data_IF_934998129180
#
_entry.id   IF_934998129180
#
_cell.length_a   1.000
_cell.length_b   1.000
_cell.length_c   1.000
_cell.angle_alpha   90.00
_cell.angle_beta   90.00
_cell.angle_gamma   90.00
#
_symmetry.space_group_name_H-M   'P 1'
#
loop_
_entity.id
_entity.type
_entity.pdbx_description
1 polymer ?
#
# COMPACT_ATOMS: atom_id res chain seq x y z
N UNK A 1 41.85 -19.76 -4.83
CA UNK A 1 42.00 -21.24 -4.30
C UNK A 1 41.36 -21.66 -3.23
N UNK A 2 41.31 -22.69 -2.65
CA UNK A 2 40.74 -23.16 -1.23
C UNK A 2 42.19 -23.17 -0.40
N UNK A 3 42.37 -22.48 0.75
CA UNK A 3 43.30 -22.31 1.49
C UNK A 3 44.44 -22.77 1.53
N UNK A 4 44.61 -24.15 1.09
CA UNK A 4 45.46 -25.55 0.94
C UNK A 4 45.94 -25.56 0.17
N UNK A 5 45.95 -24.93 -1.23
CA UNK A 5 46.07 -25.43 -2.77
C UNK A 5 46.48 -23.79 -3.56
N UNK A 6 47.74 -23.89 -3.99
CA UNK A 6 47.83 -22.61 -4.70
C UNK A 6 48.93 -23.47 -6.13
N UNK A 7 48.78 -22.52 -7.22
CA UNK A 7 49.38 -22.85 -8.27
C UNK A 7 51.07 -23.25 -8.18
N UNK A 8 51.51 -24.30 -8.63
CA UNK A 8 52.72 -24.60 -8.48
C UNK A 8 53.30 -25.62 -7.50
N UNK A 9 52.08 -25.99 -6.44
CA UNK A 9 52.61 -26.56 -4.92
C UNK A 9 52.38 -27.84 -5.19
N UNK A 10 53.31 -28.65 -4.98
CA UNK A 10 54.01 -29.74 -4.74
C UNK A 10 52.66 -30.83 -4.37
N UNK A 11 52.29 -31.61 -5.06
CA UNK A 11 51.73 -33.21 -4.62
C UNK A 11 52.36 -34.21 -4.92
N UNK A 12 52.22 -35.57 -3.94
CA UNK A 12 52.18 -36.97 -4.48
C UNK A 12 51.01 -37.16 -5.14
N UNK A 13 51.49 -37.81 -6.55
CA UNK A 13 50.74 -38.62 -7.36
C UNK A 13 50.78 -40.15 -6.64
N UNK A 14 49.40 -41.03 -7.29
CA UNK A 14 49.53 -42.29 -6.46
C UNK A 14 50.78 -43.17 -7.20
N UNK A 15 51.44 -42.70 -8.07
CA UNK A 15 52.19 -43.51 -8.50
C UNK A 15 53.79 -43.24 -7.67
N UNK A 16 53.77 -42.70 -6.59
CA UNK A 16 54.81 -41.91 -5.79
C UNK A 16 55.75 -41.05 -6.26
N UNK A 17 55.33 -40.63 -7.33
CA UNK A 17 55.83 -39.59 -7.62
C UNK A 17 55.77 -37.80 -7.30
N UNK A 18 56.49 -36.54 -7.39
CA UNK A 18 55.77 -35.72 -7.00
C UNK A 18 55.51 -34.56 -8.36
N UNK A 19 54.31 -34.06 -8.49
CA UNK A 19 54.06 -32.90 -9.47
C UNK A 19 53.64 -31.76 -9.22
N UNK A 20 53.79 -31.22 -9.87
CA UNK A 20 52.96 -29.00 -9.90
C UNK A 20 51.72 -28.87 -9.82
N UNK A 21 50.89 -28.48 -9.36
CA UNK A 21 49.64 -28.13 -10.16
C UNK A 21 49.42 -26.94 -11.19
N UNK A 22 49.49 -27.33 -12.19
CA UNK A 22 49.09 -26.41 -13.57
C UNK A 22 47.95 -25.56 -14.02
N UNK A 23 46.86 -26.22 -13.84
CA UNK A 23 45.62 -25.91 -14.36
C UNK A 23 44.86 -26.22 -13.23
N UNK A 24 43.69 -25.42 -12.59
CA UNK A 24 42.44 -25.19 -11.51
C UNK A 24 41.33 -25.19 -11.98
N UNK A 25 40.04 -25.65 -11.54
CA UNK A 25 39.04 -25.00 -11.54
C UNK A 25 38.42 -25.51 -10.34
N UNK A 26 37.15 -24.78 -10.00
CA UNK A 26 36.12 -25.05 -9.12
C UNK A 26 34.75 -25.23 -9.51
N UNK A 27 34.09 -25.82 -9.18
CA UNK A 27 32.47 -26.41 -9.49
C UNK A 27 31.99 -26.57 -8.67
N UNK A 28 30.38 -26.51 -8.83
CA UNK A 28 29.52 -26.39 -6.85
C UNK A 28 28.38 -27.31 -7.78
N UNK A 29 27.87 -28.58 -7.22
CA UNK A 29 27.25 -29.86 -7.55
C UNK A 29 25.99 -29.30 -5.97
N UNK A 30 24.99 -28.84 -6.29
CA UNK A 30 24.06 -28.82 -4.66
C UNK A 30 24.89 -27.70 -3.42
N UNK A 31 24.95 -28.53 -2.32
CA UNK A 31 26.16 -28.08 -1.33
C UNK A 31 27.46 -28.73 -1.46
N UNK A 32 28.06 -28.92 -2.20
CA UNK A 32 29.20 -29.70 -2.24
C UNK A 32 30.14 -29.00 -3.35
N UNK A 33 31.29 -28.72 -3.40
CA UNK A 33 32.38 -28.17 -3.78
C UNK A 33 33.10 -28.79 -4.74
N UNK A 34 33.92 -28.83 -5.45
CA UNK A 34 34.82 -30.05 -5.97
C UNK A 34 35.92 -29.16 -6.92
N UNK A 35 37.25 -29.27 -6.47
CA UNK A 35 38.18 -28.95 -7.20
C UNK A 35 38.96 -29.94 -8.06
N UNK A 36 38.85 -28.95 -9.39
CA UNK A 36 39.38 -29.71 -10.57
C UNK A 36 40.69 -29.31 -10.51
N UNK A 37 42.02 -30.17 -11.24
CA UNK A 37 43.11 -29.85 -11.06
C UNK A 37 44.45 -30.69 -12.24
N UNK A 38 44.86 -30.09 -12.65
CA UNK A 38 46.29 -30.85 -13.23
C UNK A 38 47.30 -30.68 -12.59
N UNK A 39 47.74 -32.13 -12.41
CA UNK A 39 49.02 -32.12 -11.88
C UNK A 39 49.86 -32.61 -12.67
N UNK A 40 51.48 -31.66 -13.13
CA UNK A 40 52.42 -32.24 -14.32
C UNK A 40 53.47 -32.99 -13.50
N UNK A 41 54.09 -33.89 -13.73
CA UNK A 41 55.25 -34.56 -13.03
C UNK A 41 56.80 -34.27 -14.16
N UNK A 42 58.03 -34.36 -13.53
CA UNK A 42 59.04 -34.18 -14.15
C UNK A 42 59.14 -35.18 -15.39
N UNK A 43 58.26 -36.23 -15.65
CA UNK A 43 58.34 -37.41 -16.48
C UNK A 43 57.04 -36.96 -17.57
N UNK A 44 56.53 -35.77 -17.27
CA UNK A 44 55.78 -35.45 -18.40
C UNK A 44 54.29 -36.03 -18.44
N UNK A 45 54.16 -36.65 -17.10
CA UNK A 45 52.80 -37.04 -17.14
C UNK A 45 51.86 -36.01 -16.47
N UNK A 46 50.40 -36.13 -17.22
CA UNK A 46 49.34 -35.15 -16.87
C UNK A 46 48.40 -36.04 -15.97
N UNK A 47 47.80 -35.84 -14.91
CA UNK A 47 46.82 -36.34 -13.73
C UNK A 47 46.06 -35.24 -13.86
N UNK A 48 44.75 -35.97 -13.91
CA UNK A 48 43.69 -34.56 -13.75
C UNK A 48 42.50 -35.30 -11.95
N UNK A 49 43.14 -34.48 -11.33
CA UNK A 49 41.97 -35.03 -10.07
C UNK A 49 40.82 -34.07 -9.70
N UNK A 50 40.18 -34.70 -8.95
CA UNK A 50 39.17 -34.24 -8.08
C UNK A 50 38.82 -34.42 -6.67
N UNK A 51 38.87 -33.09 -6.22
CA UNK A 51 39.08 -33.16 -4.91
C UNK A 51 37.69 -31.96 -4.33
N UNK A 52 36.88 -32.83 -3.16
CA UNK A 52 35.53 -31.91 -2.37
C UNK A 52 36.45 -30.87 -1.43
N UNK A 53 36.31 -30.21 -1.61
CA UNK A 53 36.97 -28.73 -0.84
C UNK A 53 36.07 -27.92 -0.24
N UNK A 54 36.65 -27.81 1.13
CA UNK A 54 35.34 -26.65 1.85
C UNK A 54 35.59 -25.06 1.52
N UNK A 55 35.03 -24.37 0.45
CA UNK A 55 35.08 -23.13 1.16
C UNK A 55 35.03 -22.49 2.28
N UNK A 56 35.57 -20.92 2.15
CA UNK A 56 35.79 -20.33 3.50
C UNK A 56 33.70 -19.85 3.23
N UNK A 57 33.67 -20.21 4.88
CA UNK A 57 31.83 -19.86 4.67
C UNK A 57 31.19 -18.49 4.35
N UNK A 58 31.44 -17.80 4.49
CA UNK A 58 31.76 -16.42 3.44
C UNK A 58 31.49 -16.69 2.14
N UNK A 59 31.82 -17.54 1.63
CA UNK A 59 31.73 -17.34 0.05
C UNK A 59 30.50 -18.25 0.07
N UNK A 60 30.49 -19.71 0.56
CA UNK A 60 29.26 -20.18 0.40
C UNK A 60 27.95 -19.38 0.83
N UNK A 61 28.40 -18.42 1.94
CA UNK A 61 26.93 -17.98 1.86
C UNK A 61 26.76 -16.80 1.05
N UNK A 62 27.63 -15.91 0.99
CA UNK A 62 27.35 -15.10 -0.23
C UNK A 62 26.94 -15.44 -1.73
N UNK A 63 27.03 -16.74 -2.25
CA UNK A 63 26.57 -17.65 -3.17
C UNK A 63 24.87 -18.02 -3.02
N UNK A 64 24.49 -19.09 -1.58
CA UNK A 64 23.75 -19.18 -1.04
C UNK A 64 22.45 -17.86 -1.32
N UNK A 65 23.11 -16.86 -1.05
CA UNK A 65 22.15 -15.50 -0.87
C UNK A 65 21.99 -15.14 -2.19
N UNK A 66 23.06 -15.27 -3.65
CA UNK A 66 23.19 -14.82 -4.99
C UNK A 66 22.35 -15.81 -5.41
N UNK A 67 22.07 -16.59 -5.48
CA UNK A 67 20.84 -18.05 -5.61
C UNK A 67 19.37 -17.60 -4.78
N UNK A 68 19.63 -17.48 -4.10
CA UNK A 68 17.37 -17.16 -3.57
C UNK A 68 17.19 -15.57 -4.07
N UNK A 69 18.06 -14.77 -4.26
CA UNK A 69 18.01 -13.51 -4.94
C UNK A 69 17.38 -13.74 -6.37
N UNK A 70 18.24 -14.64 -7.23
CA UNK A 70 18.32 -14.90 -8.79
C UNK A 70 16.89 -15.86 -8.19
N UNK A 71 16.69 -16.34 -7.81
CA UNK A 71 15.09 -17.29 -7.48
C UNK A 71 14.06 -16.21 -7.45
N UNK A 72 14.69 -15.37 -6.50
CA UNK A 72 13.54 -14.37 -6.21
C UNK A 72 12.99 -13.47 -7.41
N UNK A 73 14.29 -12.57 -8.21
CA UNK A 73 14.04 -11.99 -9.24
C UNK A 73 13.55 -12.79 -10.41
N UNK A 74 13.45 -14.44 -10.83
CA UNK A 74 12.88 -14.81 -11.58
C UNK A 74 11.49 -14.99 -10.99
N UNK A 75 10.97 -15.07 -9.92
CA UNK A 75 9.46 -15.13 -9.25
C UNK A 75 9.15 -14.09 -9.71
N UNK A 76 9.66 -12.74 -9.38
CA UNK A 76 9.24 -11.36 -9.49
C UNK A 76 8.87 -10.96 -11.04
N UNK A 77 9.92 -11.44 -12.02
CA UNK A 77 9.28 -11.40 -13.36
C UNK A 77 8.10 -12.02 -13.99
N UNK A 78 7.85 -13.19 -13.38
CA UNK A 78 7.23 -13.85 -13.65
C UNK A 78 5.67 -13.24 -13.18
N UNK A 79 5.53 -13.15 -12.06
CA UNK A 79 4.34 -13.19 -11.41
C UNK A 79 4.23 -11.63 -11.47
N UNK A 80 4.54 -10.85 -11.17
CA UNK A 80 4.16 -9.20 -10.88
C UNK A 80 4.27 -9.26 -12.09
N UNK A 81 3.03 -8.07 -12.35
CA UNK A 81 2.93 -7.18 -13.47
C UNK A 81 2.70 -5.42 -13.30
N UNK A 82 3.63 -5.00 -12.47
CA UNK A 82 3.32 -3.52 -11.88
C UNK A 82 5.00 -3.33 -11.69
N UNK A 83 4.95 -2.52 -11.26
CA UNK A 83 6.30 -1.59 -10.56
C UNK A 83 6.08 -0.57 -9.95
N UNK A 84 6.67 -0.46 -8.88
CA UNK A 84 6.75 0.62 -8.18
C UNK A 84 6.99 1.94 -8.28
N UNK A 85 6.51 3.44 -8.80
CA UNK A 85 7.43 4.33 -9.59
C UNK A 85 7.84 5.56 -8.58
N UNK A 86 7.51 5.27 -7.55
CA UNK A 86 7.31 6.41 -6.63
C UNK A 86 6.75 6.05 -4.84
N UNK A 87 7.77 6.70 -4.44
CA UNK A 87 7.35 6.58 -3.02
C UNK A 87 7.64 7.59 -1.99
N UNK A 88 6.38 8.51 -1.79
CA UNK A 88 6.27 9.67 -1.05
C UNK A 88 6.24 9.28 0.49
N UNK A 89 7.24 9.00 1.35
CA UNK A 89 7.15 8.60 2.80
C UNK A 89 6.81 10.33 3.39
N UNK A 90 5.65 10.18 3.75
CA UNK A 90 5.06 11.14 5.00
C UNK A 90 5.78 11.10 6.31
N UNK A 91 5.62 9.80 6.99
CA UNK A 91 6.66 9.43 7.90
C UNK A 91 6.39 8.18 7.85
N UNK A 92 7.06 7.52 9.09
CA UNK A 92 7.95 5.65 8.89
C UNK A 92 6.67 4.67 9.04
N UNK A 93 5.46 5.56 9.14
CA UNK A 93 4.04 4.35 8.85
C UNK A 93 3.08 4.81 8.09
N UNK A 94 3.58 6.00 7.33
CA UNK A 94 2.51 6.17 6.13
C UNK A 94 3.02 6.77 5.16
N UNK A 95 2.53 6.30 3.91
CA UNK A 95 3.64 6.95 2.58
C UNK A 95 2.24 6.94 1.36
N UNK A 96 2.36 7.64 0.36
CA UNK A 96 1.88 7.27 -0.88
C UNK A 96 2.89 7.05 -1.94
N UNK A 97 2.38 5.88 -2.12
CA UNK A 97 2.89 4.92 -3.48
C UNK A 97 2.20 5.14 -4.84
N UNK A 98 3.07 5.17 -5.71
CA UNK A 98 2.47 5.23 -7.10
C UNK A 98 3.09 4.13 -7.91
N UNK A 99 1.76 3.19 -8.51
CA UNK A 99 2.44 1.92 -8.95
C UNK A 99 1.89 2.35 -10.53
N UNK A 100 2.72 1.86 -11.00
CA UNK A 100 2.71 1.71 -12.97
C UNK A 100 2.63 0.42 -13.19
N UNK A 101 1.08 -0.01 -13.96
CA UNK A 101 1.01 -1.46 -14.45
C UNK A 101 2.00 -1.52 -15.37
N UNK A 102 2.62 -2.66 -16.11
CA UNK A 102 3.41 -3.24 -16.89
C UNK A 102 2.92 -2.94 -18.40
N UNK A 103 1.13 -3.20 -18.02
CA UNK A 103 0.42 -2.86 -19.78
C UNK A 103 -0.79 -1.88 -19.69
N UNK A 104 -1.60 -1.78 -20.13
CA UNK A 104 -2.40 -0.50 -20.06
C UNK A 104 -3.18 -0.49 -18.76
N UNK A 105 -3.36 0.77 -18.21
CA UNK A 105 -3.31 1.00 -16.57
C UNK A 105 -5.10 1.36 -17.36
N UNK A 106 -5.87 0.24 -16.42
CA UNK A 106 -7.57 -0.07 -16.33
C UNK A 106 -8.10 1.53 -15.65
N UNK A 107 -9.10 2.08 -16.80
CA UNK A 107 -9.85 3.30 -15.89
C UNK A 107 -10.62 2.85 -14.93
N UNK A 108 -10.64 3.88 -13.78
CA UNK A 108 -11.59 3.78 -12.89
C UNK A 108 -12.47 5.16 -13.02
N UNK A 109 -13.70 4.89 -11.74
CA UNK A 109 -14.33 6.13 -11.23
C UNK A 109 -13.90 6.66 -9.74
N UNK A 110 -13.30 7.84 -9.84
CA UNK A 110 -13.16 8.13 -9.10
C UNK A 110 -14.05 7.70 -7.75
N UNK A 111 -13.34 7.27 -6.16
CA UNK A 111 -13.76 6.57 -5.16
C UNK A 111 -13.59 4.96 -5.61
N UNK A 112 -13.27 4.25 -6.30
CA UNK A 112 -12.84 2.50 -6.85
C UNK A 112 -11.61 2.50 -6.46
N UNK A 113 -11.68 1.29 -5.81
CA UNK A 113 -10.48 0.71 -5.02
C UNK A 113 -9.90 -0.25 -6.46
N UNK A 114 -8.84 -0.96 -6.14
CA UNK A 114 -8.01 -1.97 -6.79
C UNK A 114 -7.54 -2.39 -5.93
N UNK A 115 -6.79 -3.78 -5.87
CA UNK A 115 -5.93 -4.73 -4.98
C UNK A 115 -4.33 -4.71 -5.36
N UNK A 116 -3.34 -4.27 -4.27
CA UNK A 116 -2.62 -4.67 -4.22
C UNK A 116 -1.94 -6.10 -3.88
N UNK A 117 -0.41 -6.67 -4.28
CA UNK A 117 -0.15 -8.17 -3.60
C UNK A 117 1.56 -8.17 -3.69
N UNK A 118 1.48 -9.03 -2.95
CA UNK A 118 3.03 -9.42 -2.68
C UNK A 118 3.38 -10.91 -2.87
N UNK A 119 4.13 -11.39 -2.67
CA UNK A 119 4.40 -12.91 -2.49
C UNK A 119 4.97 -12.71 -1.03
N UNK A 120 5.00 -14.11 -0.39
CA UNK A 120 6.02 -14.08 1.16
C UNK A 120 7.00 -14.05 1.15
N UNK A 121 7.75 -14.55 -0.37
CA UNK A 121 9.38 -14.39 -0.21
C UNK A 121 9.83 -12.91 -0.18
N UNK A 122 8.88 -11.94 -0.41
CA UNK A 122 9.45 -10.39 -0.18
C UNK A 122 9.88 -9.92 1.26
N UNK A 123 10.83 -9.57 1.30
CA UNK A 123 11.57 -8.58 2.65
C UNK A 123 10.32 -8.22 3.67
N UNK A 124 10.13 -8.31 4.96
CA UNK A 124 9.67 -7.60 5.71
C UNK A 124 9.93 -6.59 6.62
N UNK A 125 9.31 -4.80 6.87
CA UNK A 125 10.00 -4.41 7.48
C UNK A 125 10.19 -4.61 9.05
N UNK A 126 11.28 -4.48 9.36
CA UNK A 126 11.79 -5.04 10.50
C UNK A 126 11.24 -4.36 11.73
N UNK A 127 10.86 -4.59 12.85
CA UNK A 127 10.09 -4.31 14.17
C UNK A 127 8.51 -4.70 14.03
N UNK A 128 8.24 -5.34 12.69
CA UNK A 128 6.42 -5.90 12.72
C UNK A 128 6.66 -6.84 13.60
N UNK A 129 5.19 -7.38 13.62
CA UNK A 129 4.67 -8.41 13.73
C UNK A 129 5.02 -9.77 13.49
N UNK A 130 6.43 -10.78 13.83
CA UNK A 130 5.97 -12.02 13.26
C UNK A 130 5.02 -13.03 12.69
N UNK A 131 5.56 -13.56 11.65
CA UNK A 131 4.41 -14.58 10.85
C UNK A 131 4.78 -15.64 11.65
N UNK A 132 3.71 -16.15 12.07
CA UNK A 132 3.91 -17.58 13.10
C UNK A 132 2.30 -18.68 12.55
N UNK A 133 2.29 -19.86 11.56
CA UNK A 133 3.70 -20.03 11.19
C UNK A 133 4.11 -19.00 9.95
N UNK A 134 5.54 -19.33 9.56
CA UNK A 134 6.05 -18.70 8.46
C UNK A 134 5.86 -18.67 7.44
N UNK A 135 4.90 -18.61 6.54
CA UNK A 135 4.35 -18.42 5.28
C UNK A 135 5.27 -19.58 4.14
N UNK A 136 5.20 -20.20 3.19
CA UNK A 136 5.39 -20.88 2.24
C UNK A 136 6.25 -20.21 1.18
N UNK A 137 7.19 -20.44 0.74
CA UNK A 137 7.92 -19.17 -0.33
C UNK A 137 7.10 -18.41 -1.52
N UNK A 138 6.29 -19.29 -1.90
CA UNK A 138 5.34 -18.36 -2.75
C UNK A 138 3.98 -18.11 -2.55
N UNK A 139 3.59 -18.42 -1.32
CA UNK A 139 2.29 -17.79 -0.83
C UNK A 139 2.31 -16.10 -1.10
N UNK A 140 0.70 -16.34 -1.58
CA UNK A 140 0.36 -14.43 -2.02
C UNK A 140 -0.34 -14.19 -1.04
N UNK A 141 -0.24 -12.57 -0.95
CA UNK A 141 -0.97 -11.64 -0.34
C UNK A 141 -1.45 -10.75 -0.58
N UNK A 142 -2.68 -10.46 -0.94
CA UNK A 142 -3.14 -9.15 -1.62
C UNK A 142 -4.00 -8.52 -0.65
N UNK A 143 -4.31 -7.49 -0.88
CA UNK A 143 -5.84 -6.85 -0.27
C UNK A 143 -5.88 -5.30 -1.33
N UNK A 144 -7.29 -5.04 -0.72
CA UNK A 144 -8.03 -4.52 -1.10
C UNK A 144 -6.96 -2.75 -1.10
N UNK A 145 -7.32 -1.64 -2.17
CA UNK A 145 -6.25 -0.32 -1.68
C UNK A 145 -7.49 0.66 -2.87
N UNK A 146 -8.27 1.87 -1.89
CA UNK A 146 -8.84 2.57 -2.69
C UNK A 146 -8.05 3.46 -3.80
N UNK A 147 -8.28 3.80 -5.01
CA UNK A 147 -6.96 4.34 -5.90
C UNK A 147 -7.43 6.34 -5.28
N UNK A 148 -6.58 6.54 -4.67
CA UNK A 148 -6.16 7.56 -4.33
C UNK A 148 -5.35 9.19 -6.02
N UNK A 149 -5.78 9.82 -5.97
CA UNK A 149 -4.96 10.78 -6.68
C UNK A 149 -4.21 11.41 -6.87
N UNK A 150 -2.98 12.14 -7.84
CA UNK A 150 -2.42 12.91 -7.23
C UNK A 150 -3.01 14.61 -8.04
N UNK A 151 -3.90 15.06 -6.96
CA UNK A 151 -4.49 15.97 -7.60
C UNK A 151 -4.02 17.50 -8.39
N UNK A 152 -2.66 17.88 -8.19
CA UNK A 152 -1.71 18.99 -8.38
C UNK A 152 -0.63 18.08 -9.12
N UNK A 153 -0.29 18.50 -10.69
CA UNK A 153 1.20 18.18 -10.91
C UNK A 153 2.18 18.69 -9.90
N UNK A 154 3.06 17.92 -9.90
CA UNK A 154 4.25 17.90 -8.86
C UNK A 154 5.38 19.04 -9.48
N UNK A 155 5.67 19.47 -10.61
CA UNK A 155 6.26 20.36 -11.34
C UNK A 155 5.68 21.60 -11.59
N UNK A 156 4.46 21.45 -12.39
CA UNK A 156 3.36 22.80 -12.83
C UNK A 156 2.57 23.40 -11.52
N UNK A 157 2.20 22.33 -10.46
CA UNK A 157 1.04 22.35 -9.42
C UNK A 157 -0.13 22.92 -10.57
N UNK A 158 -0.20 22.60 -11.95
CA UNK A 158 -1.81 22.37 -12.73
C UNK A 158 -2.67 21.52 -12.11
N UNK A 159 -3.92 21.75 -11.92
CA UNK A 159 -4.88 20.05 -11.65
C UNK A 159 -4.97 18.94 -12.97
N UNK A 160 -4.52 18.22 -12.27
CA UNK A 160 -4.49 16.83 -12.82
C UNK A 160 -6.30 16.47 -13.16
N UNK A 161 -6.63 15.65 -13.95
CA UNK A 161 -8.00 15.29 -14.50
C UNK A 161 -7.62 13.79 -13.57
N UNK A 162 -8.76 12.77 -12.69
CA UNK A 162 -8.56 11.82 -12.25
C UNK A 162 -8.99 10.61 -13.54
N UNK A 163 -7.62 9.77 -13.26
CA UNK A 163 -7.65 8.70 -14.11
C UNK A 163 -5.89 8.95 -15.33
N UNK A 164 -6.01 10.36 -15.37
CA UNK A 164 -4.71 10.61 -16.59
C UNK A 164 -3.26 10.07 -16.44
N UNK A 165 -3.03 10.05 -15.35
CA UNK A 165 -1.51 9.28 -14.91
C UNK A 165 -1.54 8.18 -15.54
N UNK A 166 -0.26 7.85 -15.87
CA UNK A 166 -0.27 6.86 -16.20
C UNK A 166 0.30 5.34 -15.18
N UNK A 167 0.12 5.82 -14.14
CA UNK A 167 0.04 4.54 -12.70
C UNK A 167 -1.04 5.03 -11.75
N UNK A 168 -1.23 4.54 -11.06
CA UNK A 168 -2.35 4.31 -9.63
C UNK A 168 -1.42 4.97 -8.29
N UNK A 169 -2.51 5.92 -7.89
CA UNK A 169 -2.19 6.63 -6.51
C UNK A 169 -2.39 5.60 -5.01
N UNK A 170 -1.63 5.25 -4.45
CA UNK A 170 -2.32 4.73 -3.43
C UNK A 170 -1.76 5.25 -1.98
N UNK A 171 -2.59 5.54 -0.99
CA UNK A 171 -2.22 6.04 0.08
C UNK A 171 -2.52 5.02 1.27
N UNK A 172 -1.24 4.50 2.02
CA UNK A 172 -0.98 3.67 3.05
C UNK A 172 -0.35 3.68 3.84
N UNK A 173 -1.50 3.34 5.09
CA UNK A 173 -0.47 3.61 6.36
C UNK A 173 0.24 1.56 6.63
N UNK A 174 1.20 1.73 7.43
CA UNK A 174 2.16 0.71 7.76
C UNK A 174 0.90 -0.11 9.06
N UNK A 175 0.20 -1.48 9.06
CA UNK A 175 0.08 -2.12 10.09
C UNK A 175 1.20 -2.74 10.77
N UNK A 176 1.84 -2.31 12.12
CA UNK A 176 2.79 -3.14 12.46
C UNK A 176 2.34 -4.29 12.91
N UNK A 177 1.67 -4.64 13.82
CA UNK A 177 0.67 -5.66 14.71
C UNK A 177 -0.96 -5.30 14.71
N UNK A 178 -1.58 -7.01 14.73
CA UNK A 178 -2.84 -6.59 14.57
C UNK A 178 -3.46 -6.99 16.06
N UNK A 179 -2.86 -7.13 17.14
CA UNK A 179 -2.58 -7.55 18.23
C UNK A 179 -2.71 -9.01 19.11
N UNK A 180 -2.33 -9.54 19.80
CA UNK A 180 -2.56 -10.77 20.38
C UNK A 180 -3.69 -11.69 20.10
N UNK A 181 -3.43 -12.75 19.31
CA UNK A 181 -3.86 -14.19 19.05
C UNK A 181 -4.42 -13.93 17.92
N UNK A 182 -4.44 -12.31 17.13
CA UNK A 182 -4.92 -12.51 15.42
C UNK A 182 -3.44 -12.93 14.27
N UNK A 183 -3.36 -13.24 13.14
CA UNK A 183 -2.63 -13.55 12.25
C UNK A 183 -2.01 -12.18 11.93
N UNK A 184 -0.33 -11.91 11.75
CA UNK A 184 0.33 -11.26 11.57
C UNK A 184 0.25 -10.28 10.03
N UNK A 185 0.31 -8.79 9.91
CA UNK A 185 -0.41 -8.70 8.60
C UNK A 185 0.74 -8.77 7.63
N UNK A 186 -0.10 -9.51 6.86
CA UNK A 186 0.55 -10.06 5.74
C UNK A 186 1.21 -9.06 4.61
N UNK A 187 0.44 -8.06 4.54
CA UNK A 187 0.92 -7.12 3.07
C UNK A 187 1.57 -6.01 3.18
N UNK A 188 0.98 -5.22 4.30
CA UNK A 188 1.59 -3.83 4.60
C UNK A 188 3.62 -3.69 5.49
N UNK A 189 3.76 -4.70 6.01
CA UNK A 189 5.38 -4.44 6.48
C UNK A 189 6.23 -5.04 5.17
N UNK A 190 4.96 -5.17 4.41
CA UNK A 190 6.24 -5.58 2.98
C UNK A 190 6.34 -4.22 1.93
N UNK A 191 4.84 -4.01 1.78
CA UNK A 191 4.88 -3.05 1.16
C UNK A 191 6.01 -1.92 1.75
N UNK A 192 6.07 -1.35 2.98
CA UNK A 192 7.27 -1.00 3.28
C UNK A 192 8.42 -0.99 3.18
N UNK A 193 9.18 -2.36 2.73
CA UNK A 193 10.36 -2.82 1.93
C UNK A 193 10.61 -2.11 0.69
N UNK A 194 9.55 -2.05 0.16
CA UNK A 194 9.73 -1.64 -1.17
C UNK A 194 10.62 -0.36 -1.22
N UNK A 195 11.27 -0.26 -2.43
CA UNK A 195 11.79 1.06 -2.83
C UNK A 195 11.38 1.31 -4.52
N UNK A 196 11.54 2.31 -4.91
CA UNK A 196 11.21 2.50 -6.58
C UNK A 196 11.95 1.65 -7.11
N UNK A 197 11.17 1.08 -8.12
CA UNK A 197 12.41 0.08 -9.35
C UNK A 197 11.28 -1.59 -8.58
N UNK A 198 10.84 -1.10 -7.22
CA UNK A 198 10.15 -2.78 -7.03
C UNK A 198 9.39 -3.14 -7.61
N UNK A 199 9.16 -4.67 -7.93
CA UNK A 199 8.19 -5.30 -8.77
C UNK A 199 6.84 -5.98 -7.74
N UNK A 200 5.60 -5.60 -8.02
CA UNK A 200 4.32 -5.73 -7.54
C UNK A 200 3.51 -6.29 -7.97
N UNK A 201 2.33 -7.17 -7.80
CA UNK A 201 0.78 -6.90 -8.22
C UNK A 201 -0.07 -6.12 -8.20
N UNK A 202 -0.30 -6.14 -9.48
CA UNK A 202 -2.07 -4.74 -9.17
C UNK A 202 -2.93 -5.45 -9.97
N UNK A 203 -4.43 -5.40 -9.44
CA UNK A 203 -5.46 -6.20 -10.02
C UNK A 203 -5.82 -4.90 -11.23
N UNK A 204 -6.15 -6.35 -12.01
CA UNK A 204 -6.63 -5.73 -13.73
C UNK A 204 -7.82 -4.80 -14.22
N UNK A 205 -8.13 -4.50 -12.60
CA UNK A 205 -9.73 -4.26 -12.61
C UNK A 205 -10.37 -3.21 -11.25
N UNK A 206 -10.35 -1.65 -11.30
CA UNK A 206 -11.10 -1.06 -10.47
C UNK A 206 -12.42 -1.04 -10.32
N UNK A 207 -12.92 -1.44 -9.28
CA UNK A 207 -14.49 -2.18 -8.84
C UNK A 207 -14.74 -1.29 -7.38
N UNK A 208 -16.12 -0.99 -7.13
CA UNK A 208 -16.70 -0.41 -5.74
C UNK A 208 -17.40 0.49 -6.37
N UNK A 209 -18.50 0.47 -5.33
CA UNK A 209 -20.07 1.19 -6.27
C UNK A 209 -19.96 2.76 -5.29
N UNK A 210 -18.52 3.37 -4.30
CA UNK A 210 -18.69 4.26 -3.65
C UNK A 210 -17.75 5.18 -4.54
N UNK A 211 -18.55 6.38 -4.69
CA UNK A 211 -18.48 6.82 -6.30
C UNK A 211 -19.40 8.15 -7.15
N UNK A 212 -18.87 9.27 -7.32
CA UNK A 212 -19.91 10.44 -7.65
C UNK A 212 -21.06 10.15 -8.36
N UNK A 213 -21.19 9.13 -8.74
CA UNK A 213 -22.84 8.79 -9.66
C UNK A 213 -23.58 9.27 -9.26
N UNK A 214 -24.13 9.46 -7.99
CA UNK A 214 -25.16 9.81 -7.66
C UNK A 214 -25.20 11.56 -7.80
N UNK A 215 -23.79 12.15 -7.93
CA UNK A 215 -23.77 13.41 -8.16
C UNK A 215 -24.26 14.14 -9.50
N UNK A 216 -25.55 14.65 -9.71
CA UNK A 216 -25.94 15.05 -11.13
C UNK A 216 -26.69 16.65 -10.85
N UNK A 217 -26.45 17.10 -9.73
CA UNK A 217 -26.20 18.77 -9.63
C UNK A 217 -25.52 19.53 -8.94
N UNK A 218 -24.40 20.52 -9.50
CA UNK A 218 -23.39 20.84 -9.53
C UNK A 218 -23.72 21.66 -8.27
N UNK A 219 -24.60 22.18 -7.74
CA UNK A 219 -24.77 23.34 -6.91
C UNK A 219 -25.18 22.40 -5.35
N UNK A 220 -25.08 21.25 -5.85
CA UNK A 220 -25.07 20.23 -4.23
C UNK A 220 -24.03 20.56 -3.30
N UNK A 221 -24.12 20.76 -2.22
CA UNK A 221 -22.69 20.30 -1.05
C UNK A 221 -22.27 18.89 -1.22
N UNK A 222 -20.95 19.05 -1.66
CA UNK A 222 -20.45 17.53 -0.63
C UNK A 222 -19.51 17.53 0.05
N UNK A 223 -19.42 16.90 0.70
CA UNK A 223 -19.41 16.32 2.02
C UNK A 223 -18.30 15.17 2.06
N UNK A 224 -16.84 14.74 1.74
CA UNK A 224 -16.03 14.08 1.75
C UNK A 224 -15.26 13.74 3.45
N UNK A 225 -15.65 12.61 4.15
CA UNK A 225 -15.71 12.50 5.37
C UNK A 225 -14.55 11.46 5.61
N UNK A 226 -13.22 11.41 5.96
CA UNK A 226 -12.43 10.61 5.83
C UNK A 226 -11.92 10.22 7.64
N UNK A 227 -11.14 8.93 8.00
CA UNK A 227 -10.40 9.04 9.03
C UNK A 227 -8.63 8.13 8.52
N UNK A 228 -8.12 8.66 8.90
CA UNK A 228 -6.67 8.48 8.29
C UNK A 228 -6.82 8.08 6.78
N UNK A 229 -6.13 7.14 6.19
CA UNK A 229 -6.18 6.56 4.66
C UNK A 229 -7.59 6.65 4.18
N UNK A 230 -8.70 6.71 4.73
CA UNK A 230 -10.12 6.68 4.36
C UNK A 230 -10.30 8.05 3.81
N UNK A 231 -9.29 9.16 3.49
CA UNK A 231 -9.23 9.99 2.49
C UNK A 231 -8.60 9.87 1.05
N UNK A 232 -8.13 8.73 0.83
CA UNK A 232 -7.42 7.94 -0.35
C UNK A 232 -8.97 8.02 -1.74
N UNK A 233 -9.69 7.74 -1.29
CA UNK A 233 -10.80 7.65 -2.63
C UNK A 233 -11.12 8.96 -2.71
N UNK A 234 -11.31 9.63 -1.65
CA UNK A 234 -11.68 11.60 -1.86
C UNK A 234 -10.54 12.16 -2.88
N UNK A 235 -9.67 12.17 -2.95
CA UNK A 235 -8.57 12.72 -3.67
C UNK A 235 -9.01 12.94 -5.31
N UNK A 236 -9.34 11.41 -5.85
CA UNK A 236 -9.92 11.69 -6.87
C UNK A 236 -11.25 12.01 -7.04
N UNK A 237 -11.96 12.29 -6.01
CA UNK A 237 -13.53 13.53 -6.32
C UNK A 237 -13.31 14.22 -6.03
N UNK A 238 -12.10 14.70 -5.42
CA UNK A 238 -11.89 16.32 -5.46
C UNK A 238 -11.49 16.79 -6.87
N UNK A 239 -10.29 16.17 -7.22
CA UNK A 239 -9.67 16.36 -8.48
C UNK A 239 -10.66 16.33 -9.79
N UNK A 240 -11.92 15.31 -9.59
CA UNK A 240 -12.99 15.29 -10.83
C UNK A 240 -13.90 16.82 -9.76
N UNK A 241 -14.73 16.70 -9.20
CA UNK A 241 -15.64 17.88 -8.76
C UNK A 241 -14.59 19.39 -9.37
N UNK A 242 -13.29 19.76 -9.12
CA UNK A 242 -12.41 20.37 -9.31
C UNK A 242 -12.44 21.09 -10.56
N UNK A 243 -11.81 19.82 -11.47
CA UNK A 243 -12.09 19.89 -13.12
C UNK A 243 -13.17 20.06 -13.41
N UNK A 244 -13.90 19.77 -13.28
CA UNK A 244 -15.08 19.54 -14.35
C UNK A 244 -16.62 21.31 -13.59
N UNK A 245 -15.49 21.95 -13.01
CA UNK A 245 -16.15 23.13 -12.59
C UNK A 245 -17.11 23.45 -11.60
N UNK A 246 -17.39 22.68 -10.43
CA UNK A 246 -18.31 22.58 -10.06
C UNK A 246 -18.84 23.43 -8.86
N UNK A 247 -19.95 23.89 -8.59
CA UNK A 247 -20.58 24.85 -7.86
C UNK A 247 -20.71 25.17 -6.78
N UNK A 248 -21.19 23.96 -6.04
CA UNK A 248 -21.55 23.96 -4.70
C UNK A 248 -19.72 23.76 -3.75
N UNK A 249 -20.11 24.12 -3.12
CA UNK A 249 -19.17 23.53 -1.65
C UNK A 249 -19.00 22.22 -1.33
N UNK A 250 -17.49 22.03 -1.17
CA UNK A 250 -16.72 20.69 -1.58
C UNK A 250 -16.33 21.02 -0.02
N UNK A 251 -16.02 20.08 0.70
CA UNK A 251 -15.53 19.92 2.23
C UNK A 251 -15.01 18.71 2.35
N UNK A 252 -13.94 18.72 2.66
CA UNK A 252 -13.05 17.39 2.82
C UNK A 252 -12.36 17.93 4.29
N UNK A 253 -13.33 16.53 5.03
CA UNK A 253 -12.83 16.38 6.48
C UNK A 253 -12.76 15.37 6.73
N UNK A 254 -11.31 15.38 7.46
CA UNK A 254 -10.52 14.17 7.76
C UNK A 254 -10.14 14.67 9.55
N UNK A 255 -9.89 13.25 9.76
CA UNK A 255 -9.85 12.95 11.53
C UNK A 255 -8.67 11.61 11.25
N UNK A 256 -7.60 12.59 12.57
CA UNK A 256 -6.53 11.52 12.55
C UNK A 256 -5.96 11.59 13.86
N UNK A 257 -4.86 10.63 13.71
CA UNK A 257 -4.85 10.74 15.65
C UNK A 257 -3.74 11.65 15.75
N UNK A 258 -2.83 11.74 14.65
CA UNK A 258 -1.74 12.69 15.12
C UNK A 258 -1.85 13.95 13.97
N UNK A 259 -1.68 15.16 13.67
CA UNK A 259 -1.56 16.09 12.63
C UNK A 259 -0.58 15.67 11.49
N UNK A 260 0.78 14.99 12.06
CA UNK A 260 1.68 14.43 11.29
C UNK A 260 1.32 13.06 10.23
N UNK A 261 -0.54 12.59 10.25
CA UNK A 261 -1.02 11.66 9.66
C UNK A 261 -1.73 12.33 8.76
N UNK A 262 -1.93 13.82 8.49
CA UNK A 262 -2.52 14.65 7.24
C UNK A 262 -1.97 14.35 6.10
N UNK A 263 -1.85 13.14 5.51
CA UNK A 263 -0.56 12.81 4.09
C UNK A 263 -1.01 13.89 2.88
N UNK A 264 -1.91 14.30 2.62
CA UNK A 264 -2.57 15.36 1.80
C UNK A 264 -2.45 16.55 2.30
N UNK A 265 -2.20 17.22 3.24
CA UNK A 265 -2.61 19.11 3.77
C UNK A 265 -2.14 19.63 3.01
N UNK A 266 -0.25 20.06 2.06
CA UNK A 266 -0.15 20.56 1.42
C UNK A 266 -0.51 20.87 -0.29
N UNK A 267 -1.45 19.76 -0.24
CA UNK A 267 -2.31 19.99 -1.42
C UNK A 267 -3.22 20.44 -0.93
N UNK A 268 -4.09 19.91 0.12
CA UNK A 268 -5.91 20.91 0.57
C UNK A 268 -5.37 22.55 0.44
N UNK A 269 -4.31 22.73 1.52
CA UNK A 269 -4.20 24.01 1.41
C UNK A 269 -3.76 24.91 0.12
N UNK A 270 -3.19 24.08 -0.89
CA UNK A 270 -2.81 25.19 -2.27
C UNK A 270 -4.52 25.05 -2.74
N UNK A 271 -5.22 24.17 -2.74
CA UNK A 271 -6.47 23.98 -3.35
C UNK A 271 -7.88 25.18 -2.54
N UNK A 272 -7.35 25.19 -1.26
CA UNK A 272 -8.24 26.71 -0.72
C UNK A 272 -7.46 28.00 -1.01
N UNK A 273 -6.69 28.02 -1.43
CA UNK A 273 -5.97 29.41 -1.81
C UNK A 273 -6.55 29.44 -3.20
N UNK A 274 -7.15 28.46 -4.21
CA UNK A 274 -7.64 28.60 -5.60
C UNK A 274 -8.81 28.50 -5.66
N UNK A 275 -9.16 28.05 -4.92
CA UNK A 275 -10.84 27.16 -5.13
C UNK A 275 -11.78 27.89 -3.91
N UNK A 276 -12.53 28.74 -4.02
CA UNK A 276 -13.56 29.20 -2.72
C UNK A 276 -14.72 28.61 -2.24
N UNK A 277 -15.19 27.63 -2.86
CA UNK A 277 -16.07 26.83 -2.62
C UNK A 277 -15.27 25.25 -2.48
N UNK A 278 -14.01 25.58 -2.07
CA UNK A 278 -13.17 23.99 -1.37
C UNK A 278 -12.92 24.39 0.10
N UNK A 279 -13.50 23.45 0.65
CA UNK A 279 -12.68 24.05 2.03
C UNK A 279 -12.53 22.52 2.87
N UNK A 280 -10.92 22.49 3.50
CA UNK A 280 -10.42 21.42 3.78
C UNK A 280 -10.17 21.50 5.93
N UNK A 281 -10.88 20.32 6.35
CA UNK A 281 -10.88 20.23 7.76
C UNK A 281 -9.91 19.27 8.64
N UNK A 282 -8.78 18.87 9.19
CA UNK A 282 -7.94 18.53 10.04
C UNK A 282 -8.71 18.51 11.40
N UNK A 283 -8.63 17.12 11.48
CA UNK A 283 -8.74 17.36 13.01
C UNK A 283 -7.79 15.96 13.69
N UNK A 284 -7.08 16.34 14.43
CA UNK A 284 -6.14 15.72 15.36
C UNK A 284 -6.60 15.20 16.74
N UNK A 285 -6.77 13.78 17.43
CA UNK A 285 -7.43 13.21 18.30
C UNK A 285 -6.25 13.02 19.39
N UNK A 286 -5.16 13.20 18.93
CA UNK A 286 -4.29 13.05 20.37
C UNK A 286 -2.90 13.77 20.03
N UNK A 287 -2.87 14.78 19.34
CA UNK A 287 -2.05 15.98 19.19
C UNK A 287 -2.11 16.21 21.07
N UNK A 288 -0.55 16.83 21.48
CA UNK A 288 -0.29 17.65 23.26
C UNK A 288 -1.03 18.47 23.73
N UNK A 289 -1.36 19.27 22.81
CA UNK A 289 -2.43 20.42 22.72
C UNK A 289 -3.82 20.37 22.92
N UNK A 290 -4.17 18.82 22.25
CA UNK A 290 -5.94 18.79 21.71
C UNK A 290 -6.68 18.35 23.56
N UNK A 291 -7.15 19.47 24.19
CA UNK A 291 -7.46 18.97 25.27
C UNK A 291 -9.70 18.51 24.90
N UNK A 292 -9.67 18.31 24.09
CA UNK A 292 -11.01 17.95 23.62
C UNK A 292 -11.26 17.53 21.97
N UNK A 293 -11.34 16.11 22.53
CA UNK A 293 -11.59 15.17 20.96
C UNK A 293 -12.65 15.54 20.47
N UNK A 294 -12.62 15.97 19.25
CA UNK A 294 -13.55 16.26 18.17
C UNK A 294 -13.66 15.07 17.04
N UNK A 295 -14.27 13.70 16.55
CA UNK A 295 -14.68 13.40 15.63
C UNK A 295 -15.83 13.57 14.74
N UNK A 296 -15.83 13.00 13.29
CA UNK A 296 -16.75 13.34 12.41
C UNK A 296 -18.20 13.69 12.71
N UNK A 297 -18.26 13.02 13.45
CA UNK A 297 -19.85 12.77 14.11
C UNK A 297 -19.87 13.89 15.09
N UNK A 298 -18.78 14.35 15.93
CA UNK A 298 -18.81 15.56 16.63
C UNK A 298 -19.11 16.93 15.79
N UNK A 299 -18.19 16.91 14.68
CA UNK A 299 -18.47 17.77 14.22
C UNK A 299 -19.15 18.99 13.84
N UNK A 300 -19.92 17.64 12.74
CA UNK A 300 -21.31 17.27 12.23
C UNK A 300 -22.47 17.67 13.72
N UNK A 301 -22.34 16.76 14.66
CA UNK A 301 -23.64 16.98 15.48
C UNK A 301 -23.83 17.97 16.41
N UNK A 302 -22.53 18.80 16.10
CA UNK A 302 -22.19 19.96 16.87
C UNK A 302 -22.25 21.20 16.58
N UNK A 303 -23.08 21.33 15.08
CA UNK A 303 -22.63 22.48 14.32
C UNK A 303 -22.11 22.54 13.83
N UNK A 304 -20.63 22.37 13.80
CA UNK A 304 -19.24 22.82 13.64
C UNK A 304 -19.28 23.11 11.99
N UNK A 305 -19.42 22.11 11.49
CA UNK A 305 -19.82 22.57 10.05
C UNK A 305 -20.98 23.41 9.51
N UNK A 306 -21.78 23.13 10.35
CA UNK A 306 -22.98 24.47 9.75
C UNK A 306 -22.38 25.76 9.76
N UNK A 307 -21.95 26.26 10.82
CA UNK A 307 -20.84 27.48 11.34
C UNK A 307 -20.10 27.17 10.30
N UNK A 308 -19.00 26.33 9.64
CA UNK A 308 -18.14 26.70 8.56
C UNK A 308 -18.66 26.90 7.09
N UNK A 309 -19.95 26.52 6.84
CA UNK A 309 -20.36 26.84 6.00
C UNK A 309 -21.51 27.95 5.90
N UNK A 310 -21.66 28.25 6.89
CA UNK A 310 -22.88 29.42 6.96
C UNK A 310 -24.09 29.22 6.97
N UNK A 311 -24.33 27.93 6.20
CA UNK A 311 -25.85 27.30 6.24
C UNK A 311 -25.84 25.59 6.81
N UNK A 312 -26.69 25.51 7.33
CA UNK A 312 -27.24 23.70 7.21
C UNK A 312 -27.16 22.70 5.83
N UNK A 313 -26.06 21.81 5.67
CA UNK A 313 -26.73 20.66 4.75
C UNK A 313 -27.85 20.46 4.89
N UNK A 314 -29.02 20.06 3.94
CA UNK A 314 -30.45 19.45 4.05
C UNK A 314 -30.31 18.55 3.30
N UNK A 315 -30.70 17.28 3.31
CA UNK A 315 -31.06 15.79 2.36
C UNK A 315 -31.11 16.50 0.91
N UNK A 316 -32.12 17.26 0.54
CA UNK A 316 -32.45 17.77 -1.04
C UNK A 316 -31.07 18.67 -1.24
N UNK A 317 -30.38 18.85 -0.67
CA UNK A 317 -28.95 20.17 -1.05
C UNK A 317 -27.44 19.30 -0.85
N UNK A 318 -27.20 18.56 -0.17
CA UNK A 318 -26.17 17.68 0.00
C UNK A 318 -25.74 15.96 -0.30
N UNK A 319 -24.83 16.24 -0.68
CA UNK A 319 -24.12 14.72 -0.55
C UNK A 319 -23.53 14.48 0.06
N UNK A 320 -23.37 13.41 0.83
CA UNK A 320 -22.05 12.94 2.07
C UNK A 320 -20.97 11.57 1.58
N UNK A 321 -20.05 11.38 1.76
CA UNK A 321 -19.53 10.20 1.45
C UNK A 321 -18.74 10.13 2.72
N UNK A 322 -18.39 9.00 3.19
CA UNK A 322 -17.59 8.48 4.34
C UNK A 322 -16.93 7.24 3.98
N UNK A 323 -15.86 7.60 4.30
CA UNK A 323 -15.05 6.37 4.07
C UNK A 323 -13.64 5.91 5.23
N UNK A 324 -13.68 4.95 6.05
CA UNK A 324 -12.64 4.73 7.02
C UNK A 324 -13.11 3.62 8.00
N UNK A 325 -12.77 4.00 9.53
CA UNK A 325 -13.06 3.48 10.67
C UNK A 325 -14.35 2.37 10.55
N UNK A 326 -15.03 1.55 10.64
CA UNK A 326 -16.41 0.95 11.04
C UNK A 326 -16.97 1.48 11.83
N UNK A 327 -16.30 1.67 13.01
CA UNK A 327 -16.58 2.66 14.01
C UNK A 327 -17.45 4.10 13.88
N UNK A 328 -16.47 4.49 13.34
CA UNK A 328 -16.73 5.92 12.76
C UNK A 328 -18.22 6.07 11.56
N UNK A 329 -18.01 5.24 10.67
CA UNK A 329 -19.13 4.81 9.98
C UNK A 329 -20.30 4.62 10.61
N UNK A 330 -20.45 3.67 11.18
CA UNK A 330 -21.59 2.99 12.44
C UNK A 330 -22.79 2.42 11.55
N UNK A 331 -22.63 1.39 10.58
CA UNK A 331 -23.18 1.19 9.77
C UNK A 331 -24.34 0.08 10.79
N UNK A 332 -25.72 0.81 10.62
CA UNK A 332 -26.81 -0.40 11.79
C UNK A 332 -26.71 -1.56 11.02
N UNK A 333 -26.74 -2.57 11.94
CA UNK A 333 -27.15 -3.97 11.86
C UNK A 333 -28.33 -4.42 11.47
N UNK A 334 -28.77 -4.75 10.53
CA UNK A 334 -30.25 -5.59 10.25
C UNK A 334 -30.61 -7.03 10.64
N UNK A 335 -31.22 -7.14 11.82
CA UNK A 335 -31.67 -7.90 12.45
C UNK A 335 -32.35 -8.95 12.06
N UNK A 336 -32.07 -10.70 10.99
CA UNK A 336 -32.35 -11.26 10.43
C UNK A 336 -34.01 -11.78 10.30
N UNK A 337 -34.28 -11.96 11.82
CA UNK A 337 -35.57 -12.53 12.16
C UNK A 337 -36.90 -11.60 12.12
N UNK A 338 -36.06 -10.06 12.83
CA UNK A 338 -37.47 -9.26 12.81
C UNK A 338 -36.96 -7.76 11.89
N UNK A 339 -36.19 -8.42 10.92
CA UNK A 339 -36.25 -6.66 10.04
C UNK A 339 -36.01 -5.85 10.95
N UNK A 340 -35.90 -5.62 12.25
CA UNK A 340 -35.27 -3.98 12.73
C UNK A 340 -33.94 -3.86 12.72
N UNK A 341 -33.61 -2.84 12.29
CA UNK A 341 -32.14 -1.99 12.19
C UNK A 341 -31.51 -1.60 13.52
N UNK A 342 -30.44 -1.81 14.11
CA UNK A 342 -30.16 -1.18 14.80
C UNK A 342 -28.49 -0.53 15.01
N UNK A 343 -28.76 0.02 15.28
CA UNK A 343 -27.14 1.30 14.96
C UNK A 343 -25.98 0.77 16.37
N UNK A 344 -24.83 0.28 15.92
CA UNK A 344 -23.74 0.34 16.70
C UNK A 344 -23.57 1.08 17.74
N UNK A 345 -22.65 0.70 19.47
CA UNK A 345 -22.15 1.52 20.06
C UNK A 345 -20.33 1.60 20.07
N UNK A 346 -19.71 2.63 20.01
CA UNK A 346 -20.47 3.67 20.19
C UNK A 346 -21.19 4.75 18.71
N UNK A 347 -22.03 5.53 18.69
CA UNK A 347 -22.28 6.20 17.80
C UNK A 347 -21.65 6.62 16.33
N UNK A 348 -22.26 6.73 15.26
CA UNK A 348 -21.35 6.58 14.24
C UNK A 348 -22.35 7.94 13.42
N UNK A 349 -21.24 7.97 12.61
CA UNK A 349 -21.24 9.38 11.87
C UNK A 349 -23.20 8.92 10.47
N UNK A 350 -23.50 7.63 10.04
CA UNK A 350 -24.74 7.66 9.53
C UNK A 350 -25.92 7.55 10.34
N UNK A 351 -25.68 7.34 12.03
CA UNK A 351 -26.57 7.30 12.77
C UNK A 351 -26.71 9.00 12.82
N UNK A 352 -25.99 10.10 13.39
CA UNK A 352 -25.72 11.06 13.29
C UNK A 352 -27.03 11.74 12.05
N UNK A 353 -26.65 11.78 10.82
CA UNK A 353 -26.63 11.86 9.75
C UNK A 353 -28.59 11.61 8.94
N UNK A 354 -28.83 9.95 9.87
CA UNK A 354 -30.29 9.29 9.40
C UNK A 354 -31.49 10.40 10.64
N UNK A 355 -30.95 10.82 11.82
CA UNK A 355 -31.00 11.59 12.77
C UNK A 355 -31.75 12.87 12.36
N UNK A 356 -30.77 13.63 11.26
CA UNK A 356 -30.96 14.87 10.58
C UNK A 356 -31.86 15.33 9.16
N UNK A 357 -31.99 13.37 8.94
CA UNK A 357 -33.03 13.47 7.85
C UNK A 357 -32.79 13.02 6.47
N UNK A 358 -31.16 12.54 6.14
CA UNK A 358 -30.44 12.63 5.56
C UNK A 358 -30.91 10.91 5.49
N UNK A 359 -30.36 10.54 4.58
CA UNK A 359 -30.48 8.54 4.15
C UNK A 359 -29.25 7.91 3.89
N UNK A 360 -29.02 6.78 4.45
CA UNK A 360 -27.83 5.89 3.83
C UNK A 360 -28.66 5.52 2.86
N UNK A 361 -27.20 5.33 1.48
CA UNK A 361 -27.33 4.67 0.39
C UNK A 361 -27.30 3.12 0.35
N UNK A 362 -28.43 2.73 -0.02
CA UNK A 362 -28.44 1.18 0.07
C UNK A 362 -28.61 0.52 -1.45
N UNK A 363 -27.69 1.03 -1.97
CA UNK A 363 -27.89 0.52 -3.22
C UNK A 363 -29.18 1.09 -4.22
N UNK A 364 -29.13 0.60 -5.50
CA UNK A 364 -30.10 1.36 -6.32
C UNK A 364 -31.52 0.95 -6.28
N UNK A 365 -32.44 0.17 -5.62
CA UNK A 365 -33.58 0.29 -5.20
C UNK A 365 -33.50 0.76 -3.92
N UNK A 366 -32.91 1.58 -3.45
CA UNK A 366 -32.97 2.41 -1.92
C UNK A 366 -31.51 3.15 -1.87
N UNK A 367 -32.08 4.37 -2.77
CA UNK A 367 -30.51 5.61 -2.56
C UNK A 367 -31.04 6.55 -1.88
N UNK A 368 -29.82 6.60 -1.30
CA UNK A 368 -29.77 7.79 -0.37
C UNK A 368 -28.53 8.92 -0.93
N UNK A 369 -28.49 9.46 0.52
CA UNK A 369 -27.75 10.90 -0.01
C UNK A 369 -26.09 10.52 1.10
N UNK A 370 -26.05 9.73 1.68
CA UNK A 370 -25.13 8.98 3.20
C UNK A 370 -24.77 8.02 2.23
N UNK A 371 -23.61 8.29 1.22
CA UNK A 371 -22.72 7.12 0.87
C UNK A 371 -21.22 6.83 1.53
N UNK A 372 -21.26 5.60 1.59
CA UNK A 372 -19.84 5.02 2.77
C UNK A 372 -19.27 3.43 2.11
N UNK A 373 -17.91 3.61 2.36
CA UNK A 373 -16.91 2.33 2.13
C UNK A 373 -16.22 2.12 3.42
N UNK A 374 -15.98 0.66 3.64
CA UNK A 374 -15.08 0.93 5.23
C UNK A 374 -13.92 0.12 4.20
N UNK A 375 -12.73 0.37 5.04
CA UNK A 375 -11.23 0.38 4.48
C UNK A 375 -10.77 -1.23 5.38
N UNK A 376 -11.21 -1.49 5.97
CA UNK A 376 -11.26 -3.19 6.47
C UNK A 376 -11.91 -3.96 6.90
#
# INVERSE_FOLDING_TARGET
>A
MPNNFRQGDLVKIESGNQGTIENWRVHLDGAKWFFYYTINTSSGIVDVREDLISLPQELLEARLKEEEENKKNKYRDEKYNATVVDINMRHEDLAIFRVKPDGDKATYDPGQYTTLGLYSFEGRLEGTQNENPVPEFDSFVQRAYSISHRILDDETSELVEAGNDDFFEFYIVLVRDNGEGNPAPGLTPRLFELKEGSRIHIGKKAVGHYTLHHVNDSTKTIILGGTGTGEAPHMGMIAKLLSTGYKGDIVCLEVCRSSADFGYFETHKKLMERYSNYKYVGLATRDPNIKEKVYIQDYISKGMLDDLLGYKPTPDTSHWYFCGNPKMLGVPVKNKETGKESYPTPLGVIEVLEGMGHKADRGVKNPGNIHYEEYW
#
